data_IF_228392513513
#
_entry.id   IF_228392513513
#
_cell.length_a   1.000
_cell.length_b   1.000
_cell.length_c   1.000
_cell.angle_alpha   90.00
_cell.angle_beta   90.00
_cell.angle_gamma   90.00
#
_symmetry.space_group_name_H-M   'P 1'
#
loop_
_entity.id
_entity.type
_entity.pdbx_description
1 polymer ?
#
# COMPACT_ATOMS: atom_id res chain seq x y z
N UNK A 1 17.19 -40.97 10.21
CA UNK A 1 17.48 -40.93 8.98
C UNK A 1 15.86 -41.55 8.08
N UNK A 2 15.34 -42.71 8.58
CA UNK A 2 14.29 -42.83 7.89
C UNK A 2 13.29 -41.93 8.15
N UNK A 3 12.68 -41.20 8.52
CA UNK A 3 12.03 -40.15 9.23
C UNK A 3 11.53 -38.82 8.48
N UNK A 4 13.10 -38.45 7.98
CA UNK A 4 13.29 -37.33 7.21
C UNK A 4 13.18 -37.36 5.62
N UNK A 5 13.27 -38.37 4.89
CA UNK A 5 12.91 -38.60 3.45
C UNK A 5 11.63 -38.35 3.35
N UNK A 6 10.84 -38.82 4.24
CA UNK A 6 8.92 -38.31 3.61
C UNK A 6 8.90 -37.08 3.97
N UNK A 7 9.15 -35.98 4.93
CA UNK A 7 9.37 -35.19 5.08
C UNK A 7 10.31 -33.99 4.36
N UNK A 8 10.89 -34.05 3.68
CA UNK A 8 11.41 -33.74 2.63
C UNK A 8 10.33 -33.37 1.25
N UNK A 9 10.48 -35.13 0.66
CA UNK A 9 9.22 -35.22 -0.05
C UNK A 9 8.06 -34.71 0.28
N UNK A 10 7.56 -34.31 1.04
CA UNK A 10 6.39 -33.45 1.86
C UNK A 10 6.74 -31.93 1.57
N UNK A 11 7.59 -31.41 1.73
CA UNK A 11 8.66 -30.00 1.69
C UNK A 11 8.31 -29.64 0.17
N UNK A 12 9.29 -30.98 -0.73
CA UNK A 12 8.93 -30.40 -1.86
C UNK A 12 8.32 -30.71 -3.32
N UNK A 13 7.14 -31.57 -2.86
CA UNK A 13 5.88 -31.19 -2.87
C UNK A 13 4.66 -30.36 -2.31
N UNK A 14 5.14 -30.12 -1.62
CA UNK A 14 4.61 -28.29 -1.23
C UNK A 14 5.12 -27.26 -2.08
N UNK A 15 6.41 -27.10 -1.87
CA UNK A 15 6.70 -25.86 -2.94
C UNK A 15 6.58 -26.05 -4.18
N UNK A 16 6.41 -27.31 -4.63
CA UNK A 16 6.11 -27.36 -6.31
C UNK A 16 4.35 -26.71 -6.41
N UNK A 17 3.48 -26.94 -5.53
CA UNK A 17 2.18 -26.68 -5.42
C UNK A 17 2.54 -25.41 -5.33
N UNK A 18 2.93 -24.70 -4.14
CA UNK A 18 3.28 -23.27 -3.99
C UNK A 18 3.75 -22.51 -5.24
N UNK A 19 4.69 -23.30 -5.77
CA UNK A 19 5.19 -22.22 -6.68
C UNK A 19 4.20 -22.01 -8.25
N UNK A 20 3.36 -23.43 -8.89
CA UNK A 20 2.39 -23.14 -9.20
C UNK A 20 1.08 -21.75 -9.02
N UNK A 21 1.04 -22.33 -7.72
CA UNK A 21 -0.36 -21.42 -7.05
C UNK A 21 0.43 -19.84 -6.96
N UNK A 22 1.23 -19.23 -6.48
CA UNK A 22 1.90 -18.21 -6.84
C UNK A 22 2.56 -17.82 -8.27
N UNK A 23 3.00 -18.64 -9.54
CA UNK A 23 2.49 -17.95 -10.72
C UNK A 23 0.89 -17.63 -10.97
N UNK A 24 -0.01 -18.15 -10.51
CA UNK A 24 -1.72 -18.01 -11.19
C UNK A 24 -1.35 -17.20 -10.20
N UNK A 25 -1.23 -16.54 -9.06
CA UNK A 25 -1.84 -15.66 -8.65
C UNK A 25 -1.13 -14.24 -9.09
N UNK A 26 0.62 -14.24 -8.90
CA UNK A 26 1.37 -13.11 -9.72
C UNK A 26 0.61 -12.86 -11.10
N UNK A 27 0.42 -13.83 -11.75
CA UNK A 27 -0.32 -13.25 -13.08
C UNK A 27 -1.34 -12.35 -13.24
N UNK A 28 -2.85 -12.87 -11.98
CA UNK A 28 -3.96 -12.40 -12.39
C UNK A 28 -3.30 -10.80 -11.74
N UNK A 29 -2.98 -10.83 -10.60
CA UNK A 29 -2.16 -9.92 -10.02
C UNK A 29 -1.90 -8.73 -11.08
N UNK A 30 -0.85 -9.01 -11.91
CA UNK A 30 -0.17 -8.32 -13.00
C UNK A 30 -1.32 -7.99 -13.93
N UNK A 31 -2.36 -8.66 -14.59
CA UNK A 31 -3.80 -8.68 -15.15
C UNK A 31 -5.05 -7.97 -14.81
N UNK A 32 -4.70 -7.78 -13.70
CA UNK A 32 -5.82 -6.57 -12.94
C UNK A 32 -4.82 -5.28 -12.86
N UNK A 33 -3.64 -5.26 -12.70
CA UNK A 33 -3.11 -3.82 -12.74
C UNK A 33 -3.39 -3.01 -14.15
N UNK A 34 -2.83 -4.49 -15.01
CA UNK A 34 -2.48 -3.75 -16.05
C UNK A 34 -4.06 -3.07 -16.68
N UNK A 35 -5.28 -3.54 -16.26
CA UNK A 35 -6.43 -3.11 -16.64
C UNK A 35 -6.96 -1.64 -15.84
N UNK A 36 -6.30 -1.59 -14.74
CA UNK A 36 -6.46 -0.37 -13.60
C UNK A 36 -4.92 0.65 -14.08
N UNK A 37 -3.95 -0.06 -14.74
CA UNK A 37 -3.44 1.23 -14.60
C UNK A 37 -2.67 0.83 -16.20
N UNK A 38 -3.18 0.80 -17.53
CA UNK A 38 -2.76 0.61 -18.60
C UNK A 38 -1.31 1.26 -18.93
N UNK A 39 -0.79 2.73 -18.90
CA UNK A 39 -0.15 3.20 -19.15
C UNK A 39 0.65 3.71 -18.21
N UNK A 40 0.59 3.41 -17.12
CA UNK A 40 1.74 2.85 -16.28
C UNK A 40 2.24 1.75 -15.81
N UNK A 41 3.30 0.92 -16.26
CA UNK A 41 4.13 -0.48 -16.17
C UNK A 41 4.78 -0.24 -15.05
N UNK A 42 4.85 0.85 -14.57
CA UNK A 42 5.64 0.93 -12.99
C UNK A 42 5.14 0.02 -11.98
N UNK A 43 3.58 0.38 -12.12
CA UNK A 43 2.65 -0.09 -11.12
C UNK A 43 2.72 -1.36 -10.99
N UNK A 44 2.83 -2.23 -12.48
CA UNK A 44 2.53 -3.67 -12.68
C UNK A 44 3.44 -4.06 -12.81
N UNK A 45 4.82 -3.87 -12.83
CA UNK A 45 6.07 -4.19 -12.16
C UNK A 45 6.23 -4.50 -10.82
N UNK A 46 6.07 -3.32 -9.91
CA UNK A 46 5.64 -3.34 -8.38
C UNK A 46 5.17 -3.91 -7.70
N UNK A 47 3.86 -3.70 -8.07
CA UNK A 47 2.62 -4.95 -7.75
C UNK A 47 2.60 -5.97 -7.71
N UNK A 48 3.37 -6.71 -8.87
CA UNK A 48 3.68 -8.03 -9.17
C UNK A 48 4.79 -8.61 -8.50
N UNK A 49 6.11 -7.94 -8.37
CA UNK A 49 6.78 -8.39 -7.51
C UNK A 49 6.97 -8.23 -6.61
N UNK A 50 5.87 -7.26 -5.70
CA UNK A 50 5.91 -6.80 -3.90
C UNK A 50 4.98 -8.68 -4.04
N UNK A 51 4.00 -8.55 -4.53
CA UNK A 51 2.91 -9.97 -3.86
C UNK A 51 4.07 -11.48 -4.41
N UNK A 52 4.84 -11.19 -5.25
CA UNK A 52 5.87 -12.13 -5.16
C UNK A 52 6.38 -12.37 -4.56
N UNK A 53 7.33 -11.51 -3.81
CA UNK A 53 8.14 -11.71 -2.58
C UNK A 53 7.68 -12.28 -1.15
N UNK A 54 5.81 -11.53 -1.28
CA UNK A 54 5.23 -11.79 -0.12
C UNK A 54 4.82 -13.42 -0.03
N UNK A 55 4.21 -13.73 -1.47
CA UNK A 55 4.12 -15.18 -1.34
C UNK A 55 5.25 -16.36 -1.53
N UNK A 56 6.24 -15.88 -1.80
CA UNK A 56 7.26 -16.67 -1.99
C UNK A 56 7.63 -16.63 -0.89
N UNK A 57 7.97 -15.66 0.63
CA UNK A 57 8.14 -15.70 1.68
C UNK A 57 7.21 -16.32 2.60
N UNK A 58 5.68 -16.84 2.32
CA UNK A 58 4.79 -17.64 3.11
C UNK A 58 5.03 -18.87 2.51
N UNK A 59 5.45 -19.07 1.30
CA UNK A 59 6.04 -20.38 0.87
C UNK A 59 6.82 -21.16 1.53
N UNK A 60 7.97 -20.37 1.88
CA UNK A 60 9.16 -20.43 2.94
C UNK A 60 8.74 -21.05 4.09
N UNK A 61 8.41 -20.02 4.64
CA UNK A 61 7.42 -20.32 6.31
C UNK A 61 7.18 -21.35 5.86
N UNK A 62 5.91 -22.06 5.14
CA UNK A 62 4.98 -23.13 5.11
C UNK A 62 6.37 -24.55 4.51
N UNK A 63 7.40 -24.50 3.72
CA UNK A 63 8.11 -25.55 3.74
C UNK A 63 8.74 -25.67 4.55
N UNK A 64 9.20 -24.98 5.65
CA UNK A 64 10.08 -24.57 6.54
C UNK A 64 9.57 -25.77 7.52
N UNK A 65 8.06 -25.56 7.94
CA UNK A 65 6.98 -26.05 8.75
C UNK A 65 6.78 -27.39 7.95
N UNK A 66 6.66 -27.77 6.79
CA UNK A 66 6.58 -29.47 6.51
C UNK A 66 7.81 -30.38 6.59
N UNK A 67 8.94 -29.60 7.03
CA UNK A 67 9.92 -30.47 7.02
C UNK A 67 10.07 -30.73 8.00
N UNK A 68 9.70 -30.06 8.85
CA UNK A 68 9.77 -30.30 10.62
C UNK A 68 10.82 -29.50 11.09
N UNK A 69 10.60 -27.84 10.66
CA UNK A 69 11.45 -26.53 11.41
C UNK A 69 10.26 -25.56 11.48
N UNK A 70 9.00 -26.23 12.33
CA UNK A 70 8.16 -24.98 12.40
C UNK A 70 8.81 -24.07 13.68
N UNK A 71 9.81 -24.38 14.39
CA UNK A 71 9.97 -23.49 14.94
C UNK A 71 11.03 -21.80 14.54
N UNK A 72 11.78 -22.41 13.62
CA UNK A 72 11.97 -21.60 12.72
C UNK A 72 11.28 -21.15 11.61
N UNK A 73 10.36 -21.22 11.18
CA UNK A 73 9.08 -20.93 10.41
C UNK A 73 8.09 -20.02 11.55
N UNK A 74 8.45 -20.33 12.88
CA UNK A 74 7.65 -19.12 13.40
C UNK A 74 8.41 -18.13 13.85
N UNK A 75 9.73 -18.33 14.25
CA UNK A 75 10.62 -17.32 14.60
C UNK A 75 10.86 -15.90 13.19
N UNK A 76 10.60 -17.00 12.30
CA UNK A 76 11.10 -15.45 10.90
C UNK A 76 9.54 -15.28 10.37
N UNK A 77 8.15 -15.85 10.98
CA UNK A 77 6.77 -15.32 11.16
C UNK A 77 6.91 -14.07 12.13
N UNK A 78 7.28 -13.84 13.29
CA UNK A 78 7.28 -13.19 14.44
C UNK A 78 8.27 -12.10 13.56
N UNK A 79 9.32 -12.08 13.25
CA UNK A 79 9.90 -11.31 12.70
C UNK A 79 9.62 -10.91 11.73
N UNK A 80 8.80 -11.09 10.84
CA UNK A 80 8.67 -10.48 9.48
C UNK A 80 6.79 -9.55 10.00
N UNK A 81 6.44 -9.77 11.10
CA UNK A 81 5.19 -9.17 12.11
C UNK A 81 5.83 -7.96 12.18
N UNK A 82 6.96 -7.88 13.58
CA UNK A 82 7.63 -6.35 13.29
C UNK A 82 8.25 -5.69 12.24
N UNK A 83 8.72 -6.04 11.19
CA UNK A 83 9.30 -5.50 9.99
C UNK A 83 7.65 -4.67 9.13
N UNK A 84 6.58 -5.79 9.51
CA UNK A 84 5.25 -5.27 8.54
C UNK A 84 4.55 -4.06 9.69
N UNK A 85 4.91 -4.21 11.26
CA UNK A 85 4.10 -3.25 11.87
C UNK A 85 5.02 -1.87 11.91
N UNK A 86 6.61 -1.89 11.38
CA UNK A 86 7.67 -1.02 11.50
C UNK A 86 7.19 0.06 9.57
N UNK A 87 6.72 -0.94 8.65
CA UNK A 87 6.46 -0.25 7.63
C UNK A 87 5.23 0.44 7.94
N UNK A 88 3.96 -0.67 8.17
CA UNK A 88 2.86 0.26 8.53
C UNK A 88 2.94 2.06 9.03
N UNK A 89 3.87 2.11 10.12
CA UNK A 89 3.92 2.92 10.69
C UNK A 89 4.79 4.28 9.60
N UNK A 90 5.49 3.45 9.16
CA UNK A 90 6.38 4.20 8.19
C UNK A 90 5.38 4.91 7.37
N UNK A 91 4.30 4.28 6.56
CA UNK A 91 2.98 4.54 5.58
C UNK A 91 2.08 5.62 6.32
N UNK A 92 2.05 5.48 7.71
CA UNK A 92 0.64 5.81 8.86
C UNK A 92 0.19 7.23 7.78
N UNK A 93 1.68 7.75 7.59
CA UNK A 93 1.39 9.80 7.41
C UNK A 93 0.50 9.25 5.82
N UNK A 94 0.68 8.34 4.64
CA UNK A 94 0.20 8.32 3.55
C UNK A 94 -1.10 7.83 3.54
N UNK A 95 -1.23 7.15 4.49
CA UNK A 95 -2.69 6.93 4.54
C UNK A 95 -3.44 7.98 5.46
N UNK A 96 -3.11 8.53 6.13
CA UNK A 96 -3.85 9.36 6.50
C UNK A 96 -4.18 10.69 5.92
N UNK A 97 -2.97 10.68 4.96
CA UNK A 97 -3.20 11.79 3.71
C UNK A 97 -4.65 11.36 2.42
N UNK A 98 -4.27 9.94 2.43
CA UNK A 98 -5.58 9.82 1.49
C UNK A 98 -6.61 9.73 2.14
N UNK A 99 -6.77 9.22 3.36
CA UNK A 99 -8.52 9.58 4.13
C UNK A 99 -8.86 10.70 3.78
N UNK A 100 -8.26 11.19 4.47
CA UNK A 100 -8.27 12.93 4.38
C UNK A 100 -8.65 13.30 3.22
N UNK A 101 -8.15 13.45 2.02
CA UNK A 101 -8.07 13.59 0.96
C UNK A 101 -9.67 12.98 0.44
N UNK A 102 -10.24 11.92 0.96
CA UNK A 102 -11.66 10.82 0.28
C UNK A 102 -12.68 12.16 1.29
N UNK A 103 -12.79 12.34 2.53
CA UNK A 103 -13.05 13.31 2.90
C UNK A 103 -13.31 15.11 2.82
N UNK A 104 -12.02 15.38 1.98
CA UNK A 104 -12.11 17.06 1.62
C UNK A 104 -12.83 16.41 0.24
N UNK A 105 -12.74 15.58 -0.62
CA UNK A 105 -13.14 14.86 -1.78
C UNK A 105 -15.04 15.20 -1.76
N UNK A 106 -15.62 15.22 -0.56
CA UNK A 106 -17.00 14.94 -0.09
C UNK A 106 -17.41 15.98 0.65
N UNK A 107 -16.68 16.75 0.71
CA UNK A 107 -17.16 18.05 1.56
C UNK A 107 -17.84 19.17 0.74
N UNK A 108 -19.28 19.38 1.14
CA UNK A 108 -19.86 20.21 -0.06
C UNK A 108 -19.28 21.86 -0.05
N UNK A 109 -18.48 21.98 1.33
CA UNK A 109 -18.07 23.04 1.43
C UNK A 109 -16.73 23.09 1.27
N UNK A 110 -16.30 22.41 0.51
CA UNK A 110 -14.66 22.55 0.34
C UNK A 110 -14.52 21.44 -1.02
N UNK A 111 -14.33 22.59 -2.25
CA UNK A 111 -14.43 22.49 -3.34
C UNK A 111 -13.35 23.56 -4.17
N UNK A 112 -13.11 22.60 -5.65
CA UNK A 112 -12.23 23.36 -6.36
C UNK A 112 -13.23 24.79 -6.87
N UNK A 113 -12.55 25.75 -6.61
CA UNK A 113 -12.43 27.32 -7.06
C UNK A 113 -13.46 27.82 -5.31
N UNK A 114 -12.97 27.34 -4.46
CA UNK A 114 -13.29 28.12 -2.87
C UNK A 114 -12.16 28.63 -2.63
N UNK A 115 -12.18 29.92 -1.87
CA UNK A 115 -11.17 30.31 -1.58
C UNK A 115 -11.15 30.25 -0.15
N UNK A 116 -10.04 29.27 0.91
CA UNK A 116 -9.69 29.04 2.15
C UNK A 116 -8.78 29.30 2.49
N UNK A 117 -8.90 29.11 3.97
CA UNK A 117 -7.63 29.60 4.77
C UNK A 117 -7.34 28.13 5.32
N UNK A 118 -6.37 27.87 5.38
CA UNK A 118 -6.15 26.37 6.31
C UNK A 118 -4.25 26.59 6.24
N UNK A 119 -4.18 26.67 7.83
CA UNK A 119 -3.20 26.88 8.54
C UNK A 119 -2.06 28.44 8.48
N UNK A 120 -1.14 28.42 7.56
CA UNK A 120 -0.96 29.65 7.35
C UNK A 120 -0.88 30.09 6.00
N UNK A 121 -1.78 29.23 4.87
CA UNK A 121 -2.17 29.31 3.38
C UNK A 121 -3.42 29.57 3.42
N UNK A 122 -3.72 31.49 3.22
CA UNK A 122 -5.10 31.41 2.10
C UNK A 122 -4.64 31.64 0.54
N UNK A 123 -5.84 30.78 0.70
CA UNK A 123 -5.93 30.49 -1.30
C UNK A 123 -6.86 29.85 -1.89
N UNK A 124 -7.01 30.09 -3.22
CA UNK A 124 -8.04 29.52 -3.60
C UNK A 124 -7.75 27.81 -4.17
N UNK A 125 -8.53 26.82 -3.92
CA UNK A 125 -8.33 25.60 -3.95
C UNK A 125 -8.52 25.17 -5.63
N UNK A 126 -7.68 24.29 -5.98
CA UNK A 126 -7.41 24.36 -7.63
C UNK A 126 -7.56 22.92 -7.93
N UNK A 127 -7.10 22.09 -7.52
CA UNK A 127 -7.15 20.43 -7.23
C UNK A 127 -7.25 20.15 -5.85
N UNK A 128 -7.89 18.99 -5.85
CA UNK A 128 -8.05 17.98 -4.49
C UNK A 128 -7.45 16.91 -5.09
N UNK A 129 -5.99 16.20 -4.52
CA UNK A 129 -5.45 14.81 -5.45
C UNK A 129 -6.32 13.63 -4.33
N UNK A 130 -5.35 12.54 -4.54
CA UNK A 130 -5.99 11.86 -3.16
C UNK A 130 -5.24 11.85 -2.15
N UNK A 131 -3.84 12.54 -1.91
CA UNK A 131 -2.61 12.86 -0.77
C UNK A 131 -2.97 14.26 -0.72
N UNK A 132 -2.93 15.04 -1.56
CA UNK A 132 -2.61 16.62 -1.50
C UNK A 132 -3.46 17.33 -2.18
N UNK A 133 -3.75 18.38 -1.49
CA UNK A 133 -4.43 19.69 -2.13
C UNK A 133 -3.49 20.77 -2.78
N UNK A 134 -4.40 21.38 -4.07
CA UNK A 134 -3.49 22.36 -4.67
C UNK A 134 -4.09 23.56 -4.69
N UNK A 135 -3.50 24.92 -3.87
CA UNK A 135 -4.11 25.66 -3.76
C UNK A 135 -3.63 26.83 -4.94
N UNK A 136 -3.76 28.16 -5.08
CA UNK A 136 -3.12 29.33 -5.95
C UNK A 136 -3.43 30.05 -4.80
N UNK A 137 -2.02 30.94 -4.80
CA UNK A 137 -1.84 31.79 -3.62
C UNK A 137 -1.20 32.95 -4.52
N UNK A 138 -1.64 33.95 -4.32
CA UNK A 138 -0.81 35.50 -5.57
C UNK A 138 -0.38 34.80 -6.61
N UNK A 139 -0.93 33.57 -7.61
CA UNK A 139 0.11 33.48 -8.21
C UNK A 139 0.19 32.23 -8.64
N UNK A 140 1.08 31.60 -7.34
CA UNK A 140 1.69 30.64 -7.06
C UNK A 140 1.13 29.21 -6.85
N UNK A 141 1.31 28.49 -7.03
CA UNK A 141 0.94 27.25 -6.70
C UNK A 141 1.42 26.54 -5.11
N UNK A 142 0.52 26.24 -3.93
CA UNK A 142 1.32 25.82 -3.15
C UNK A 142 0.05 24.58 -2.87
N UNK A 143 1.22 23.32 -2.63
CA UNK A 143 0.69 22.12 -2.72
C UNK A 143 0.59 22.14 -0.76
N UNK A 144 -0.16 20.91 -0.62
CA UNK A 144 -0.64 20.44 1.27
C UNK A 144 -0.96 19.43 0.96
N UNK A 145 -0.40 18.61 2.16
CA UNK A 145 -0.84 17.35 2.68
C UNK A 145 -2.38 17.18 2.82
N UNK A 146 -2.78 16.52 2.53
CA UNK A 146 -4.61 16.64 2.66
C UNK A 146 -4.92 16.31 4.18
N UNK A 147 -4.27 15.38 5.13
CA UNK A 147 -4.29 15.60 6.51
C UNK A 147 -4.54 16.69 7.19
N UNK A 148 -3.26 17.71 6.54
CA UNK A 148 -2.65 18.80 7.63
C UNK A 148 -4.23 19.81 6.87
N UNK A 149 -4.49 19.78 5.71
CA UNK A 149 -6.32 20.68 5.58
C UNK A 149 -7.10 20.44 6.16
N UNK A 150 -7.12 19.25 6.17
CA UNK A 150 -8.60 18.68 6.86
C UNK A 150 -8.92 18.77 8.63
N UNK A 151 -7.37 18.74 9.13
CA UNK A 151 -7.46 19.16 10.56
C UNK A 151 -8.15 20.51 11.05
N UNK A 152 -8.10 21.30 10.00
CA UNK A 152 -8.44 22.87 10.36
C UNK A 152 -8.37 23.51 9.05
N UNK A 153 -9.34 23.77 8.50
CA UNK A 153 -9.83 25.21 7.49
C UNK A 153 -11.33 25.56 7.92
N UNK A 154 -11.07 26.86 7.18
CA UNK A 154 -12.19 28.05 6.82
C UNK A 154 -12.19 28.68 5.32
N UNK A 155 -13.90 28.16 5.24
CA UNK A 155 -13.83 29.15 4.17
C UNK A 155 -13.96 30.81 3.84
N UNK A 156 -13.25 31.30 3.12
CA UNK A 156 -14.19 32.90 3.38
C UNK A 156 -15.31 32.58 2.37
N UNK A 157 -16.16 33.56 3.14
CA UNK A 157 -16.93 33.91 2.74
C UNK A 157 -17.25 35.03 0.87
N UNK A 158 -17.82 34.99 0.41
CA UNK A 158 -17.94 36.18 -0.67
C UNK A 158 -17.81 37.74 -0.43
#
# INVERSE_FOLDING_TARGET
VAAAVPRVLTGLVFLALAAILIRVVVAAVRVVLRRVYPDQPIYVQLGGTLASVVLWFGALLGFLSAVGLPEIAAALGTASGFLALGVSYALSGMLADAVAGIYLLRDPDFSPGDTVVSGDVTGTVTAIELRKTRFRVDGDTVVRANADVEKKWTKKGE
#
